data_IF_469037941717
#
_entry.id   IF_469037941717
#
_cell.length_a   1.000
_cell.length_b   1.000
_cell.length_c   1.000
_cell.angle_alpha   90.00
_cell.angle_beta   90.00
_cell.angle_gamma   90.00
#
_symmetry.space_group_name_H-M   'P 1'
#
loop_
_entity.id
_entity.type
_entity.pdbx_description
1 polymer ?
#
# COMPACT_ATOMS: atom_id res chain seq x y z
N UNK A 1 -2.19 37.42 -24.44
CA UNK A 1 -3.18 36.07 -24.11
C UNK A 1 -3.78 35.85 -22.95
N UNK A 2 -5.30 36.16 -22.45
CA UNK A 2 -6.17 36.01 -20.82
C UNK A 2 -5.64 34.65 -20.71
N UNK A 3 -4.89 34.47 -19.77
CA UNK A 3 -5.22 32.96 -19.35
C UNK A 3 -6.35 33.11 -18.42
N UNK A 4 -7.41 31.74 -18.97
CA UNK A 4 -8.57 32.02 -18.20
C UNK A 4 -8.35 30.75 -17.15
N UNK A 5 -8.74 31.03 -16.16
CA UNK A 5 -8.71 30.16 -15.31
C UNK A 5 -9.31 28.65 -15.08
N UNK A 6 -8.80 27.43 -14.56
CA UNK A 6 -9.48 26.39 -15.26
C UNK A 6 -10.66 26.51 -14.61
N UNK A 7 -11.32 26.55 -13.33
CA UNK A 7 -12.63 27.27 -12.74
C UNK A 7 -13.14 28.05 -13.48
N UNK A 8 -12.90 28.95 -14.30
CA UNK A 8 -14.29 29.86 -15.15
C UNK A 8 -14.21 29.37 -16.56
N UNK A 9 -13.15 28.21 -16.54
CA UNK A 9 -13.66 27.40 -18.11
C UNK A 9 -14.60 26.68 -18.41
N UNK A 10 -14.90 25.60 -16.72
CA UNK A 10 -15.87 24.58 -16.59
C UNK A 10 -17.21 25.39 -16.12
N UNK A 11 -16.97 27.02 -15.30
CA UNK A 11 -18.42 27.60 -15.41
C UNK A 11 -18.74 28.05 -16.45
N UNK A 12 -18.26 28.58 -17.68
CA UNK A 12 -18.54 28.92 -18.48
C UNK A 12 -19.49 28.02 -19.55
N UNK A 13 -18.50 26.45 -19.88
CA UNK A 13 -18.91 25.32 -20.26
C UNK A 13 -20.10 25.09 -19.80
N UNK A 14 -20.68 24.91 -18.84
CA UNK A 14 -21.51 25.14 -18.02
C UNK A 14 -23.09 25.52 -18.38
N UNK A 15 -22.46 26.66 -18.56
CA UNK A 15 -23.55 27.49 -19.24
C UNK A 15 -23.70 27.62 -20.45
N UNK A 16 -22.68 27.23 -21.00
CA UNK A 16 -23.11 27.45 -22.61
C UNK A 16 -24.00 26.08 -22.65
N UNK A 17 -23.97 24.97 -22.73
CA UNK A 17 -24.81 23.66 -22.61
C UNK A 17 -24.32 22.54 -21.68
N UNK A 18 -25.59 22.74 -20.71
CA UNK A 18 -25.15 21.61 -19.52
C UNK A 18 -25.18 20.42 -19.59
N UNK A 19 -25.54 19.68 -20.78
CA UNK A 19 -25.89 18.21 -20.62
C UNK A 19 -24.29 17.85 -21.18
N UNK A 20 -23.53 18.70 -22.28
CA UNK A 20 -22.44 18.39 -22.86
C UNK A 20 -20.68 18.53 -21.51
N UNK A 21 -21.30 19.73 -20.86
CA UNK A 21 -20.51 20.06 -19.73
C UNK A 21 -20.62 18.81 -18.51
N UNK A 22 -21.95 17.87 -18.72
CA UNK A 22 -21.97 17.37 -17.39
C UNK A 22 -21.26 15.94 -17.78
N UNK A 23 -21.27 15.70 -19.14
CA UNK A 23 -20.79 14.53 -20.02
C UNK A 23 -19.34 14.52 -19.38
N UNK A 24 -18.70 15.73 -19.77
CA UNK A 24 -17.11 16.16 -20.09
C UNK A 24 -16.62 15.98 -18.69
N UNK A 25 -17.26 16.66 -17.52
CA UNK A 25 -16.89 16.81 -16.13
C UNK A 25 -16.93 15.50 -15.61
N UNK A 26 -17.73 14.12 -15.83
CA UNK A 26 -17.55 12.86 -15.78
C UNK A 26 -17.24 11.98 -16.27
N UNK A 27 -16.63 12.52 -17.03
CA UNK A 27 -15.69 11.82 -17.91
C UNK A 27 -14.54 12.00 -17.47
N UNK A 28 -13.65 12.87 -17.00
CA UNK A 28 -12.74 13.59 -16.55
C UNK A 28 -12.45 13.09 -15.36
N UNK A 29 -13.65 12.76 -14.46
CA UNK A 29 -13.66 12.54 -12.78
C UNK A 29 -13.67 11.04 -13.26
N UNK A 30 -14.12 10.08 -13.75
CA UNK A 30 -13.54 8.52 -14.37
C UNK A 30 -11.95 8.49 -14.60
N UNK A 31 -11.88 9.28 -15.98
CA UNK A 31 -10.20 9.03 -16.11
C UNK A 31 -9.51 9.27 -14.39
N UNK A 32 -9.57 10.24 -13.83
CA UNK A 32 -9.20 10.78 -12.64
C UNK A 32 -9.20 9.45 -11.20
N UNK A 33 -10.18 8.96 -11.54
CA UNK A 33 -10.26 7.91 -10.80
C UNK A 33 -9.73 7.14 -11.32
N UNK A 34 -9.38 6.39 -12.47
CA UNK A 34 -8.53 5.18 -13.06
C UNK A 34 -7.09 5.56 -12.78
N UNK A 35 -6.68 6.47 -13.30
CA UNK A 35 -5.32 7.39 -12.57
C UNK A 35 -5.03 7.20 -11.01
N UNK A 36 -5.81 7.57 -10.57
CA UNK A 36 -5.47 7.80 -9.69
C UNK A 36 -5.55 5.86 -8.62
N UNK A 37 -6.57 5.18 -9.25
CA UNK A 37 -6.43 3.59 -9.05
C UNK A 37 -5.10 3.06 -9.36
N UNK A 38 -4.85 3.18 -10.43
CA UNK A 38 -3.81 2.54 -11.17
C UNK A 38 -2.30 2.97 -10.44
N UNK A 39 -2.11 4.23 -9.92
CA UNK A 39 -1.05 4.89 -9.47
C UNK A 39 -0.66 4.28 -8.13
N UNK A 40 -1.63 4.02 -7.15
CA UNK A 40 -1.90 3.84 -5.81
C UNK A 40 -1.58 2.29 -5.58
N UNK A 41 -1.91 1.69 -6.83
CA UNK A 41 -1.65 0.17 -6.77
C UNK A 41 -3.00 -0.53 -5.79
N UNK A 42 -4.09 0.45 -5.76
CA UNK A 42 -5.19 -0.35 -5.19
C UNK A 42 -5.95 -1.11 -5.98
N UNK A 43 -6.08 -2.35 -4.78
CA UNK A 43 -7.02 -3.35 -5.43
C UNK A 43 -8.16 -3.26 -6.18
N UNK A 44 -8.18 -4.03 -7.32
CA UNK A 44 -9.56 -3.54 -7.81
C UNK A 44 -11.06 -3.90 -7.09
N UNK A 45 -11.10 -5.17 -6.44
CA UNK A 45 -12.04 -5.20 -6.04
C UNK A 45 -12.64 -4.17 -4.65
N UNK A 46 -11.57 -4.26 -3.89
CA UNK A 46 -11.32 -2.27 -3.31
C UNK A 46 -11.85 -1.14 -4.05
N UNK A 47 -11.63 -0.91 -5.18
CA UNK A 47 -11.77 -0.18 -6.01
C UNK A 47 -13.48 -0.23 -6.77
N UNK A 48 -14.10 -1.59 -6.89
CA UNK A 48 -15.68 -1.70 -7.22
C UNK A 48 -16.12 -1.24 -5.79
N UNK A 49 -15.84 -1.74 -4.61
CA UNK A 49 -16.21 -1.33 -3.61
C UNK A 49 -16.56 0.06 -2.81
N UNK A 50 -15.47 0.56 -3.50
CA UNK A 50 -15.80 2.24 -3.16
C UNK A 50 -16.80 2.93 -4.39
N UNK A 51 -16.26 2.73 -5.40
CA UNK A 51 -17.39 2.91 -6.52
C UNK A 51 -18.83 2.72 -5.99
N UNK A 52 -19.41 1.48 -5.81
CA UNK A 52 -20.77 0.58 -5.39
C UNK A 52 -21.05 1.58 -4.28
N UNK A 53 -19.95 1.90 -3.29
CA UNK A 53 -20.66 3.02 -2.22
C UNK A 53 -21.02 4.28 -2.56
N UNK A 54 -20.11 5.16 -3.45
CA UNK A 54 -20.27 5.96 -4.15
C UNK A 54 -21.90 6.28 -4.85
N UNK A 55 -21.47 5.34 -5.53
CA UNK A 55 -23.05 5.29 -6.30
C UNK A 55 -24.22 5.57 -5.38
N UNK A 56 -24.05 3.77 -4.31
CA UNK A 56 -25.81 3.79 -3.78
C UNK A 56 -25.67 4.87 -2.47
N UNK A 57 -24.80 5.89 -1.99
CA UNK A 57 -24.83 6.76 -1.33
C UNK A 57 -25.34 8.21 -2.54
N UNK A 58 -24.86 8.02 -3.57
CA UNK A 58 -25.33 9.36 -4.55
C UNK A 58 -26.88 8.96 -5.02
N UNK A 59 -27.15 7.89 -4.76
CA UNK A 59 -28.49 7.24 -5.73
C UNK A 59 -29.59 8.07 -4.56
N UNK A 60 -29.05 7.76 -3.20
CA UNK A 60 -30.01 8.08 -1.74
C UNK A 60 -29.76 9.46 -1.40
N UNK A 61 -28.98 9.93 -1.83
CA UNK A 61 -29.09 11.63 -2.14
C UNK A 61 -30.06 12.36 -3.09
N UNK A 62 -30.08 11.70 -4.15
CA UNK A 62 -31.01 12.30 -5.16
C UNK A 62 -32.07 12.18 -5.15
N UNK A 63 -32.81 11.27 -4.59
CA UNK A 63 -34.15 10.24 -3.38
C UNK A 63 -34.63 11.71 -2.70
N UNK A 64 -33.53 11.71 -1.48
CA UNK A 64 -33.77 12.65 -0.39
C UNK A 64 -34.09 14.36 -1.03
N UNK A 65 -33.19 14.40 -1.82
CA UNK A 65 -33.07 16.31 -2.62
C UNK A 65 -34.35 16.02 -3.57
N UNK A 66 -35.19 14.75 -3.94
CA UNK A 66 -36.81 15.34 -4.87
C UNK A 66 -37.31 15.28 -3.23
N UNK A 67 -37.31 14.42 -2.26
CA UNK A 67 -38.48 14.47 -1.24
C UNK A 67 -38.49 15.92 -0.54
N UNK A 68 -37.25 16.78 -0.73
CA UNK A 68 -37.35 17.96 0.05
C UNK A 68 -37.85 19.06 -0.89
N UNK A 69 -38.83 19.63 -0.42
CA UNK A 69 -38.92 20.80 -1.83
C UNK A 69 -38.78 22.29 -0.93
N UNK A 70 -38.13 22.40 0.20
CA UNK A 70 -37.46 23.59 0.71
C UNK A 70 -36.33 23.94 -0.25
N UNK A 71 -35.87 25.41 -0.65
CA UNK A 71 -34.80 25.49 -1.20
C UNK A 71 -33.76 25.66 -0.38
N UNK A 72 -34.19 26.38 1.00
CA UNK A 72 -32.89 26.51 2.01
C UNK A 72 -32.76 25.20 2.62
N UNK A 73 -33.34 24.29 3.13
CA UNK A 73 -32.81 22.71 3.48
C UNK A 73 -32.08 22.30 2.49
N UNK A 74 -32.86 22.44 0.74
CA UNK A 74 -31.50 21.93 -0.35
C UNK A 74 -30.23 22.88 -0.08
N UNK A 75 -30.34 23.67 -0.01
CA UNK A 75 -28.82 24.45 -0.27
C UNK A 75 -27.84 24.07 1.40
N UNK A 76 -28.59 23.99 2.25
CA UNK A 76 -28.19 23.66 3.74
C UNK A 76 -27.43 22.18 3.42
N UNK A 77 -28.21 21.21 3.13
CA UNK A 77 -27.96 19.85 2.94
C UNK A 77 -26.58 19.47 1.95
N UNK A 78 -26.84 20.08 0.77
CA UNK A 78 -25.95 20.12 -0.54
C UNK A 78 -24.39 20.88 0.13
N UNK A 79 -24.38 21.85 1.01
CA UNK A 79 -23.20 22.17 1.36
C UNK A 79 -22.44 21.66 2.16
N UNK A 80 -23.41 20.64 3.54
CA UNK A 80 -22.86 19.74 4.03
C UNK A 80 -22.50 18.45 3.55
N UNK A 81 -23.02 18.31 2.68
CA UNK A 81 -23.02 16.74 1.97
C UNK A 81 -20.96 17.11 0.82
N UNK A 82 -21.11 18.31 0.76
CA UNK A 82 -19.87 18.87 0.24
C UNK A 82 -18.63 18.90 1.17
N UNK A 83 -19.12 19.53 2.04
CA UNK A 83 -17.76 19.71 3.32
C UNK A 83 -17.69 17.85 4.01
N UNK A 84 -18.72 17.33 3.93
CA UNK A 84 -17.97 15.56 4.42
C UNK A 84 -17.55 15.20 3.30
N UNK A 85 -18.34 15.75 2.06
CA UNK A 85 -17.35 14.71 1.18
C UNK A 85 -15.81 15.05 0.91
N UNK A 86 -15.53 16.09 0.75
CA UNK A 86 -14.21 16.71 0.99
C UNK A 86 -13.47 16.48 2.15
N UNK A 87 -13.89 16.05 3.22
CA UNK A 87 -13.58 16.03 4.24
C UNK A 87 -12.75 14.31 4.22
N UNK A 88 -13.97 13.25 3.80
CA UNK A 88 -13.57 12.41 3.13
C UNK A 88 -12.15 11.68 2.03
N UNK A 89 -12.82 12.75 1.08
CA UNK A 89 -11.48 12.74 -0.36
C UNK A 89 -9.96 13.28 0.22
N UNK A 90 -10.29 14.10 1.26
CA UNK A 90 -8.59 14.67 1.95
C UNK A 90 -8.04 13.36 2.63
N UNK A 91 -9.10 12.65 3.33
CA UNK A 91 -8.49 11.61 4.55
C UNK A 91 -8.04 10.46 3.44
N UNK A 92 -8.83 10.22 2.37
CA UNK A 92 -8.76 9.13 1.38
C UNK A 92 -6.80 9.57 0.85
N UNK A 93 -6.57 11.24 0.38
CA UNK A 93 -5.61 11.38 -0.19
C UNK A 93 -4.31 11.33 0.84
N UNK A 94 -4.77 11.62 2.04
CA UNK A 94 -3.35 11.46 3.08
C UNK A 94 -3.18 10.18 3.41
N UNK A 95 -4.22 9.39 3.34
CA UNK A 95 -4.28 8.07 3.74
C UNK A 95 -3.51 7.49 2.89
N UNK A 96 -3.41 7.68 1.24
CA UNK A 96 -2.73 7.34 -0.35
C UNK A 96 -1.24 7.72 0.24
N UNK A 97 -0.79 9.07 0.19
CA UNK A 97 0.10 10.04 0.35
C UNK A 97 0.94 9.69 1.60
N UNK A 98 0.47 9.09 2.66
CA UNK A 98 1.65 8.68 4.09
C UNK A 98 1.72 7.16 4.65
N UNK A 99 1.01 6.39 3.42
CA UNK A 99 0.76 5.29 3.79
C UNK A 99 1.70 4.25 4.79
N UNK A 100 3.19 4.85 4.41
CA UNK A 100 4.31 4.33 5.32
C UNK A 100 4.43 5.24 6.83
N UNK A 101 4.15 6.06 7.01
CA UNK A 101 4.05 7.11 8.31
C UNK A 101 3.28 6.89 9.00
N UNK A 102 2.32 5.63 9.15
CA UNK A 102 1.30 4.82 10.19
C UNK A 102 0.60 6.22 11.18
N UNK A 103 0.36 7.61 10.87
CA UNK A 103 -0.32 8.53 11.29
C UNK A 103 -2.35 8.13 10.64
N UNK A 104 -2.21 7.99 9.58
CA UNK A 104 -3.65 7.56 9.11
C UNK A 104 -3.93 5.88 9.30
N UNK A 105 -4.97 5.75 9.59
CA UNK A 105 -5.30 4.23 8.88
C UNK A 105 -5.57 3.85 7.56
N UNK A 106 -4.80 2.79 7.15
CA UNK A 106 -4.45 2.37 5.13
C UNK A 106 -5.81 2.69 5.02
N UNK A 107 -6.06 3.26 3.70
CA UNK A 107 -7.43 3.32 2.73
C UNK A 107 -8.25 1.83 2.67
N UNK A 108 -7.52 0.81 2.67
CA UNK A 108 -8.48 -0.64 2.47
C UNK A 108 -9.58 -0.27 4.08
N UNK A 109 -9.21 0.22 5.20
CA UNK A 109 -9.52 0.35 6.55
C UNK A 109 -10.49 1.64 6.72
N UNK A 110 -10.16 2.46 5.96
CA UNK A 110 -11.18 3.45 5.99
C UNK A 110 -12.11 2.86 5.18
N UNK A 111 -12.30 2.31 3.99
CA UNK A 111 -13.49 1.51 2.82
C UNK A 111 -14.37 0.66 4.33
N UNK A 112 -13.84 0.11 4.69
CA UNK A 112 -14.24 -1.11 5.49
C UNK A 112 -14.74 -0.51 6.86
N UNK A 113 -14.79 0.38 7.39
CA UNK A 113 -14.66 1.47 8.69
C UNK A 113 -15.98 0.66 9.51
N UNK A 114 -16.93 -1.12 9.00
CA UNK A 114 -17.35 -1.24 10.19
C UNK A 114 -16.73 -2.74 10.21
N UNK A 115 -15.96 -2.69 9.98
CA UNK A 115 -14.86 -3.77 10.22
C UNK A 115 -13.67 -3.60 11.18
N UNK A 116 -13.09 -4.45 12.11
CA UNK A 116 -11.95 -4.09 12.48
C UNK A 116 -10.54 -4.25 11.53
N UNK A 117 -10.11 -3.14 11.45
CA UNK A 117 -8.61 -3.01 10.61
C UNK A 117 -8.41 -4.46 9.96
N UNK A 118 -7.55 -4.91 11.22
CA UNK A 118 -6.83 -5.91 11.84
C UNK A 118 -7.01 -7.22 10.94
N UNK A 119 -8.48 -7.45 10.91
CA UNK A 119 -8.86 -8.68 10.22
C UNK A 119 -8.89 -8.13 8.77
N UNK A 120 -9.45 -6.97 7.98
CA UNK A 120 -8.82 -6.33 7.09
C UNK A 120 -7.60 -6.83 6.17
N UNK A 121 -6.59 -6.28 6.79
CA UNK A 121 -5.16 -6.65 6.60
C UNK A 121 -5.07 -7.88 6.09
N UNK A 122 -5.04 -8.50 7.24
CA UNK A 122 -5.06 -10.33 7.43
C UNK A 122 -6.10 -10.94 5.70
N UNK A 123 -6.88 -10.46 5.30
CA UNK A 123 -7.38 -10.86 4.39
C UNK A 123 -7.27 -10.59 3.18
N UNK A 124 -6.49 -9.36 2.73
CA UNK A 124 -6.10 -8.47 2.08
C UNK A 124 -4.66 -8.85 1.65
N UNK A 125 -3.64 -9.03 2.55
CA UNK A 125 -2.62 -10.05 2.71
C UNK A 125 -2.87 -11.37 1.99
N UNK A 126 -3.77 -12.23 2.44
CA UNK A 126 -4.11 -13.37 2.00
C UNK A 126 -4.43 -13.42 0.55
N UNK A 127 -5.15 -12.46 0.27
CA UNK A 127 -5.53 -12.11 -1.09
C UNK A 127 -4.35 -11.86 -2.11
N UNK A 128 -3.43 -11.14 -1.83
CA UNK A 128 -2.31 -10.79 -2.36
C UNK A 128 -1.20 -12.03 -2.85
N UNK A 129 -1.51 -12.56 -1.51
CA UNK A 129 -1.07 -14.17 -1.93
C UNK A 129 -1.40 -14.81 -3.15
N UNK A 130 -2.55 -15.14 -2.90
CA UNK A 130 -2.97 -15.94 -3.77
C UNK A 130 -2.75 -15.13 -5.66
N UNK A 131 -2.67 -13.56 -5.80
CA UNK A 131 -2.75 -13.08 -6.81
C UNK A 131 -1.37 -13.48 -7.72
N UNK A 132 -0.62 -13.76 -6.57
CA UNK A 132 1.31 -14.24 -7.15
C UNK A 132 1.10 -15.52 -7.34
N UNK A 133 0.82 -16.44 -6.94
CA UNK A 133 0.36 -17.94 -7.06
C UNK A 133 0.29 -17.85 -8.66
N UNK A 134 -0.70 -16.94 -9.33
CA UNK A 134 -0.89 -17.41 -10.67
C UNK A 134 -0.12 -16.56 -11.09
N UNK A 135 1.34 -15.80 -11.28
CA UNK A 135 2.03 -15.02 -12.19
C UNK A 135 3.45 -15.51 -11.85
N UNK A 136 3.60 -16.82 -11.93
CA UNK A 136 4.79 -18.04 -11.80
C UNK A 136 5.79 -17.45 -13.07
N UNK A 137 6.38 -16.17 -12.61
CA UNK A 137 7.76 -16.09 -13.34
C UNK A 137 8.96 -15.42 -11.87
N UNK A 138 9.51 -16.22 -11.58
CA UNK A 138 9.83 -16.48 -10.02
C UNK A 138 11.54 -16.07 -11.06
N UNK A 139 12.52 -14.48 -10.35
CA UNK A 139 13.17 -14.06 -11.08
C UNK A 139 14.40 -15.49 -10.59
N UNK A 140 15.27 -15.29 -11.70
CA UNK A 140 15.85 -16.48 -11.37
C UNK A 140 17.34 -16.28 -10.79
N UNK A 141 17.66 -16.69 -9.57
CA UNK A 141 19.06 -17.19 -9.01
C UNK A 141 19.92 -15.72 -8.43
N UNK A 142 19.88 -15.69 -7.07
CA UNK A 142 20.47 -14.50 -6.45
C UNK A 142 21.50 -15.43 -5.87
N UNK A 143 23.08 -15.88 -7.26
CA UNK A 143 24.06 -16.55 -7.65
C UNK A 143 25.25 -15.01 -7.08
N UNK A 144 24.71 -14.47 -6.14
CA UNK A 144 25.66 -13.53 -6.05
C UNK A 144 27.02 -14.17 -5.14
N UNK A 145 28.39 -14.63 -5.71
CA UNK A 145 29.35 -15.21 -5.21
C UNK A 145 29.86 -13.73 -4.66
N UNK A 146 28.96 -13.57 -2.83
CA UNK A 146 29.91 -12.92 -1.95
C UNK A 146 30.89 -13.72 -1.32
N UNK A 147 32.24 -13.68 -2.35
CA UNK A 147 33.65 -13.73 -1.88
C UNK A 147 34.28 -12.84 -0.80
N UNK A 148 33.81 -13.24 0.10
CA UNK A 148 34.44 -13.02 1.21
C UNK A 148 33.58 -13.30 2.68
N UNK A 149 32.35 -13.01 2.70
CA UNK A 149 31.57 -14.02 4.11
C UNK A 149 30.61 -15.36 3.98
N UNK A 150 31.06 -16.12 4.91
CA UNK A 150 30.60 -17.14 4.83
C UNK A 150 29.41 -16.91 5.41
N UNK A 151 28.37 -16.86 4.71
CA UNK A 151 26.96 -16.79 4.73
C UNK A 151 26.28 -17.70 5.60
N UNK A 152 27.49 -19.53 5.32
CA UNK A 152 26.64 -20.44 6.42
C UNK A 152 26.48 -20.65 7.68
N UNK A 153 27.46 -19.46 8.65
CA UNK A 153 27.98 -19.11 9.25
C UNK A 153 26.78 -18.47 10.64
N UNK A 154 25.67 -17.96 9.28
CA UNK A 154 25.14 -17.02 10.41
C UNK A 154 23.55 -17.38 10.30
N UNK A 155 23.03 -17.10 11.25
CA UNK A 155 21.66 -17.45 11.43
C UNK A 155 20.68 -16.41 11.02
N UNK A 156 19.37 -16.74 9.73
CA UNK A 156 18.62 -15.49 9.55
C UNK A 156 17.51 -15.45 10.01
N UNK A 157 16.83 -15.04 10.93
CA UNK A 157 15.81 -14.54 11.41
C UNK A 157 14.76 -13.89 10.14
N UNK A 158 13.92 -14.04 9.96
CA UNK A 158 13.28 -12.91 9.07
C UNK A 158 11.84 -12.71 9.28
N UNK A 159 11.65 -11.67 9.44
CA UNK A 159 10.30 -11.03 10.52
C UNK A 159 9.66 -9.84 9.52
N UNK A 160 8.36 -10.04 9.47
CA UNK A 160 7.82 -9.19 8.25
C UNK A 160 6.16 -8.61 8.26
N UNK A 161 5.85 -7.83 7.85
CA UNK A 161 4.45 -6.92 7.55
C UNK A 161 4.27 -6.33 6.45
N UNK A 162 3.07 -5.74 6.79
CA UNK A 162 2.74 -4.64 5.72
C UNK A 162 1.79 -5.70 4.36
N UNK A 163 1.87 -5.41 3.29
CA UNK A 163 1.35 -6.24 2.02
C UNK A 163 1.85 -7.15 1.79
N UNK A 164 3.64 -7.51 2.37
CA UNK A 164 4.49 -9.09 1.82
C UNK A 164 3.38 -9.85 2.73
N UNK A 165 3.41 -10.81 1.32
CA UNK A 165 2.75 -12.04 1.23
C UNK A 165 4.10 -13.13 1.94
N UNK A 166 3.05 -14.15 2.67
CA UNK A 166 3.96 -15.20 3.25
C UNK A 166 4.27 -16.02 2.13
N UNK A 167 4.20 -16.00 0.95
CA UNK A 167 4.22 -16.81 0.10
C UNK A 167 5.78 -16.09 -0.46
N UNK A 168 6.07 -14.74 -0.78
CA UNK A 168 6.92 -14.03 -0.84
C UNK A 168 8.75 -14.25 -0.18
N UNK A 169 7.68 -14.21 1.04
CA UNK A 169 9.02 -14.74 1.88
C UNK A 169 9.50 -16.57 1.77
N UNK A 170 8.81 -16.65 1.53
CA UNK A 170 9.09 -18.41 1.32
C UNK A 170 10.15 -18.53 0.07
N UNK A 171 9.49 -17.56 -1.36
CA UNK A 171 10.66 -17.44 -2.41
C UNK A 171 11.85 -17.19 -1.85
N UNK A 172 12.03 -15.78 -1.24
CA UNK A 172 13.03 -15.37 -0.56
C UNK A 172 13.45 -15.98 0.78
N UNK A 173 13.18 -16.87 1.09
CA UNK A 173 13.91 -17.83 1.99
C UNK A 173 14.80 -18.98 1.03
N UNK A 174 13.60 -19.38 0.12
CA UNK A 174 14.40 -20.20 -0.72
C UNK A 174 15.32 -19.72 -1.33
N UNK A 175 15.88 -18.59 -2.09
CA UNK A 175 16.79 -18.04 -3.27
C UNK A 175 17.52 -17.66 -2.14
N UNK A 176 17.51 -17.25 -0.39
CA UNK A 176 18.91 -17.14 0.32
C UNK A 176 19.19 -18.54 0.59
N UNK A 177 18.16 -19.18 0.90
CA UNK A 177 18.99 -20.83 1.01
C UNK A 177 19.76 -21.22 -0.04
N UNK A 178 19.10 -20.87 -0.96
CA UNK A 178 20.23 -21.64 -2.57
C UNK A 178 21.56 -20.88 -2.65
N UNK A 179 21.55 -19.48 -1.86
CA UNK A 179 22.64 -18.46 -1.84
C UNK A 179 23.47 -18.97 -0.77
N UNK A 180 23.31 -19.91 0.05
CA UNK A 180 23.95 -20.71 1.05
C UNK A 180 23.67 -19.52 2.64
N UNK A 181 22.48 -18.80 2.72
CA UNK A 181 22.57 -18.44 4.00
C UNK A 181 21.20 -19.56 5.10
N UNK A 182 21.68 -19.58 6.30
CA UNK A 182 21.00 -20.33 7.30
C UNK A 182 19.63 -19.71 7.76
N UNK A 183 18.27 -19.57 6.93
CA UNK A 183 17.30 -19.45 7.56
C UNK A 183 16.66 -19.91 8.22
N UNK A 184 15.98 -19.27 9.41
CA UNK A 184 15.60 -20.01 10.49
C UNK A 184 14.09 -21.02 10.38
N UNK A 185 13.26 -20.03 9.10
CA UNK A 185 11.74 -20.69 9.02
C UNK A 185 11.58 -20.57 7.66
N UNK A 186 10.53 -21.74 6.97
CA UNK A 186 10.63 -21.65 5.62
C UNK A 186 9.78 -20.18 4.85
N UNK A 187 9.01 -19.82 6.23
CA UNK A 187 7.96 -18.64 5.76
C UNK A 187 8.19 -17.03 6.45
N UNK A 188 9.58 -16.94 7.61
CA UNK A 188 9.25 -16.23 8.67
C UNK A 188 8.39 -15.75 9.51
N UNK A 189 8.27 -15.12 10.24
CA UNK A 189 7.31 -14.88 11.27
C UNK A 189 6.98 -12.92 10.82
N UNK A 190 5.41 -13.28 10.81
CA UNK A 190 4.52 -11.94 10.65
C UNK A 190 4.61 -11.39 12.10
N UNK A 191 5.25 -10.34 12.23
CA UNK A 191 5.13 -9.48 13.76
C UNK A 191 4.07 -7.68 13.03
N UNK A 192 3.06 -7.47 13.91
CA UNK A 192 2.95 -6.00 13.59
C UNK A 192 3.75 -4.72 14.27
N UNK A 193 5.09 -5.32 15.07
CA UNK A 193 6.31 -4.41 15.25
C UNK A 193 6.95 -4.19 14.13
N UNK A 194 6.99 -5.12 12.59
CA UNK A 194 8.17 -4.37 11.72
C UNK A 194 7.58 -3.65 10.66
N UNK A 195 6.53 -3.12 10.94
CA UNK A 195 5.47 -2.69 9.92
C UNK A 195 6.51 -0.79 10.06
N UNK A 196 6.15 -0.71 8.93
CA UNK A 196 7.08 0.60 8.29
C UNK A 196 9.30 0.73 8.82
N UNK A 197 9.01 -0.35 8.67
CA UNK A 197 10.71 -1.12 9.17
C UNK A 197 11.19 -1.81 7.88
N UNK A 198 12.29 -1.45 7.56
CA UNK A 198 13.15 -2.11 6.49
C UNK A 198 14.94 -1.77 7.07
N UNK A 199 14.80 -2.69 7.87
CA UNK A 199 16.09 -2.94 8.48
C UNK A 199 16.96 -4.71 8.58
N UNK A 200 18.12 -4.41 8.52
CA UNK A 200 18.91 -5.90 9.34
C UNK A 200 19.87 -5.37 9.88
N UNK A 201 19.64 -6.83 11.12
CA UNK A 201 19.93 -5.86 12.77
C UNK A 201 20.91 -6.73 12.91
N UNK A 202 21.83 -6.35 13.35
CA UNK A 202 22.95 -7.60 14.40
C UNK A 202 24.08 -7.48 15.04
N UNK A 203 24.57 -7.73 16.31
CA UNK A 203 24.66 -7.55 17.46
C UNK A 203 26.30 -7.12 17.51
N UNK A 204 26.97 -7.68 16.70
CA UNK A 204 29.32 -7.07 17.32
C UNK A 204 29.30 -6.77 16.02
N UNK A 205 30.32 -5.48 15.92
CA UNK A 205 30.74 -5.32 14.46
C UNK A 205 31.64 -6.01 13.40
N UNK A 206 31.66 -7.70 13.92
CA UNK A 206 32.55 -8.57 13.19
C UNK A 206 30.92 -9.10 11.81
N UNK A 207 29.61 -9.06 12.94
CA UNK A 207 28.50 -9.66 11.82
C UNK A 207 28.05 -8.70 10.86
N UNK A 208 29.16 -7.23 10.72
CA UNK A 208 28.32 -5.79 9.99
C UNK A 208 28.53 -6.28 8.93
N UNK A 209 30.03 -7.26 8.20
CA UNK A 209 30.08 -7.83 6.48
C UNK A 209 28.60 -8.70 6.54
N UNK A 210 28.20 -9.28 6.84
CA UNK A 210 27.30 -10.58 6.90
C UNK A 210 26.03 -9.57 6.67
N UNK A 211 25.77 -8.52 7.67
CA UNK A 211 24.38 -8.30 7.41
C UNK A 211 24.78 -7.05 6.20
N UNK A 212 25.64 -6.86 5.66
CA UNK A 212 25.05 -6.05 4.73
C UNK A 212 25.31 -6.68 3.21
N UNK A 213 25.91 -7.53 3.54
CA UNK A 213 26.11 -8.58 2.26
C UNK A 213 24.38 -9.51 2.41
N UNK A 214 23.64 -9.32 2.85
CA UNK A 214 22.31 -10.35 3.55
C UNK A 214 21.49 -8.95 3.06
N UNK A 215 21.70 -7.76 2.89
CA UNK A 215 21.03 -6.60 2.71
C UNK A 215 21.32 -6.61 0.82
N UNK A 216 22.56 -6.66 0.54
CA UNK A 216 22.46 -6.98 -0.74
C UNK A 216 21.81 -7.98 -1.58
N UNK A 217 21.65 -8.97 -0.75
CA UNK A 217 21.05 -10.44 -1.68
C UNK A 217 19.53 -9.99 -1.42
N UNK A 218 18.80 -9.33 -0.60
CA UNK A 218 17.09 -9.39 -0.58
C UNK A 218 17.27 -8.07 -1.38
N UNK A 219 18.13 -7.09 -1.95
CA UNK A 219 17.83 -6.27 -2.74
C UNK A 219 17.49 -6.36 -3.65
N UNK A 220 18.32 -7.97 -3.98
CA UNK A 220 18.53 -8.35 -5.74
C UNK A 220 17.14 -9.26 -5.85
N UNK A 221 16.27 -9.62 -4.66
CA UNK A 221 15.18 -10.38 -4.83
C UNK A 221 13.89 -8.97 -5.03
N UNK A 222 13.81 -7.99 -5.26
CA UNK A 222 13.36 -6.65 -5.47
C UNK A 222 11.92 -7.20 -4.24
N UNK A 223 11.83 -8.18 -3.27
CA UNK A 223 10.84 -8.25 -2.02
C UNK A 223 10.71 -6.48 -1.02
N UNK A 224 11.60 -5.87 -1.00
CA UNK A 224 11.29 -4.38 -0.47
C UNK A 224 11.19 -3.86 -1.48
N UNK A 225 10.52 -3.15 -1.31
CA UNK A 225 10.59 -1.68 -2.64
C UNK A 225 11.35 -0.43 -1.97
N UNK A 226 11.96 -0.43 -0.68
CA UNK A 226 12.61 0.55 0.17
C UNK A 226 14.19 -0.60 0.54
N UNK A 227 15.45 0.48 0.37
CA UNK A 227 16.45 -0.26 0.72
C UNK A 227 16.78 -0.40 1.76
N UNK A 228 16.99 -1.60 2.16
CA UNK A 228 17.47 -2.29 3.78
C UNK A 228 18.67 -1.37 4.82
N UNK A 229 17.88 -1.29 5.59
CA UNK A 229 19.20 -0.23 6.72
C UNK A 229 19.76 -1.16 7.54
N UNK A 230 21.07 -1.81 7.53
CA UNK A 230 22.07 -2.16 8.30
C UNK A 230 22.46 -1.62 9.73
N UNK A 231 21.89 -2.30 10.48
CA UNK A 231 21.78 -1.47 12.24
C UNK A 231 22.42 -2.36 13.41
N UNK A 232 23.32 -1.52 13.83
CA UNK A 232 23.77 -2.67 15.03
C UNK A 232 22.67 -2.38 16.22
N UNK A 233 22.43 -3.74 16.91
CA UNK A 233 21.18 -3.59 18.07
C UNK A 233 21.76 -4.50 19.07
N UNK A 234 22.22 -4.50 20.20
CA UNK A 234 22.57 -5.38 21.57
C UNK A 234 21.62 -6.29 21.86
N UNK A 235 20.42 -6.55 21.40
CA UNK A 235 19.14 -7.61 21.42
C UNK A 235 19.24 -8.69 20.46
N UNK A 236 19.93 -8.56 19.77
CA UNK A 236 20.40 -9.47 18.88
C UNK A 236 21.57 -10.48 19.22
N UNK A 237 21.06 -11.68 19.30
CA UNK A 237 22.54 -12.80 19.31
C UNK A 237 23.64 -12.77 18.33
N UNK A 238 24.50 -12.63 18.84
CA UNK A 238 25.52 -13.23 18.18
C UNK A 238 25.76 -14.19 17.30
N UNK A 239 26.21 -13.43 15.78
CA UNK A 239 26.68 -14.61 14.49
C UNK A 239 24.56 -14.73 14.22
N UNK A 240 24.06 -13.78 14.52
CA UNK A 240 22.38 -13.96 14.07
C UNK A 240 21.77 -12.72 13.72
N UNK A 241 21.81 -12.50 12.41
CA UNK A 241 20.77 -11.45 11.71
C UNK A 241 19.18 -11.42 11.29
N UNK A 242 19.01 -10.75 12.23
CA UNK A 242 17.24 -10.38 12.12
C UNK A 242 17.23 -9.12 10.72
N UNK A 243 15.98 -9.69 10.15
CA UNK A 243 15.89 -9.29 8.97
C UNK A 243 14.14 -8.35 9.28
N UNK A 244 14.05 -7.31 9.28
CA UNK A 244 13.20 -6.78 9.61
C UNK A 244 12.74 -6.06 8.55
N UNK A 245 11.28 -6.53 7.75
CA UNK A 245 10.65 -6.31 6.02
C UNK A 245 9.42 -5.95 6.08
N UNK A 246 8.89 -4.63 5.74
CA UNK A 246 7.43 -4.03 5.24
C UNK A 246 7.72 -3.43 3.64
N UNK A 247 6.22 -3.41 3.60
CA UNK A 247 5.67 -2.70 2.53
C UNK A 247 4.59 -2.16 2.63
#
# INVERSE_FOLDING_TARGET
>A
MATISPIAAISQLTKLNKSASTIIVSAIAIFAAISIITNFNIDIKTSILVAAYIIGIGTVLIIIANIIDDRVTKYIIGYTLTVCFCVVAVCFVVSALFRDQGIINPTYCLVRFWERCNVIEDRVAELNSQAIDSKNEIPQVISGNNAGVTSSNYKVFIQFAGLITRESIQDLNAALKAGGWRVQSDSGERIRSAAGINEIRYKTGEDKAAAEALAKAISASRIASVPLAVKQVSLVDTGTLEVWISN
#
